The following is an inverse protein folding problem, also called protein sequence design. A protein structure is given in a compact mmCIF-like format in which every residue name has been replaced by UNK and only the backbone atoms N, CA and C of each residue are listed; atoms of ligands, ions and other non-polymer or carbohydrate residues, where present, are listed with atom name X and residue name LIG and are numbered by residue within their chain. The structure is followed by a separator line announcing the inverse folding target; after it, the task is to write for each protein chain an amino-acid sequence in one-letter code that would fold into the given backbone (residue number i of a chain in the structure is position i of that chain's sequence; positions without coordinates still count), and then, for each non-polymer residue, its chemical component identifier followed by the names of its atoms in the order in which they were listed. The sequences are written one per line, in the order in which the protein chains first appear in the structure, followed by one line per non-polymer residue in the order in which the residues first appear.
data_IF_344645454558
#
_entry.id   IF_344645454558
#
_cell.length_a   1.000
_cell.length_b   1.000
_cell.length_c   1.000
_cell.angle_alpha   90.00
_cell.angle_beta   90.00
_cell.angle_gamma   90.00
#
_symmetry.space_group_name_H-M   'P 1'
#
loop_
_entity.id
_entity.type
_entity.pdbx_description
1 polymer ?
#
# COMPACT_ATOMS: atom_id res chain seq x y z
N UNK A 1 22.83 4.50 -48.38
CA UNK A 1 23.42 3.83 -47.73
C UNK A 1 24.28 3.94 -46.22
N UNK A 2 23.65 3.59 -45.46
CA UNK A 2 24.09 3.26 -44.14
C UNK A 2 25.39 3.30 -43.86
N UNK A 3 25.95 3.63 -42.79
CA UNK A 3 26.96 2.89 -41.52
C UNK A 3 26.39 3.22 -40.47
N UNK A 4 25.76 2.78 -39.43
CA UNK A 4 26.23 1.34 -38.01
C UNK A 4 26.50 2.30 -37.20
N UNK A 5 25.77 2.73 -36.20
CA UNK A 5 26.26 3.46 -35.14
C UNK A 5 26.18 2.39 -34.05
N UNK A 6 27.50 1.84 -33.53
CA UNK A 6 28.00 1.21 -32.43
C UNK A 6 28.86 1.56 -31.70
N UNK A 7 27.92 2.37 -30.23
CA UNK A 7 28.81 2.98 -29.23
C UNK A 7 28.60 2.66 -27.76
N UNK A 8 29.68 1.79 -27.36
CA UNK A 8 29.47 0.79 -26.34
C UNK A 8 28.50 1.58 -25.07
N UNK A 9 27.95 1.83 -24.58
CA UNK A 9 27.53 2.39 -22.90
C UNK A 9 28.63 1.57 -22.58
N UNK A 10 29.59 2.05 -21.67
CA UNK A 10 30.09 1.66 -20.60
C UNK A 10 29.31 1.63 -19.21
N UNK A 11 28.79 0.87 -18.25
CA UNK A 11 27.99 0.62 -17.42
C UNK A 11 29.09 0.99 -16.03
N UNK A 12 28.16 1.94 -15.20
CA UNK A 12 29.04 2.72 -13.74
C UNK A 12 28.89 3.84 -13.50
N UNK A 13 29.00 4.50 -14.82
CA UNK A 13 28.54 6.40 -14.30
C UNK A 13 27.22 6.59 -14.41
N UNK A 14 26.26 6.16 -15.11
CA UNK A 14 24.94 6.68 -15.50
C UNK A 14 23.78 6.45 -13.78
N UNK A 15 24.19 5.25 -13.02
CA UNK A 15 23.41 5.06 -11.71
C UNK A 15 23.89 6.10 -10.46
N UNK A 16 24.81 7.34 -10.36
CA UNK A 16 24.94 7.73 -9.51
C UNK A 16 24.73 9.35 -9.77
N UNK A 17 24.27 9.61 -11.26
CA UNK A 17 23.61 10.85 -11.85
C UNK A 17 22.46 10.69 -11.80
N UNK A 18 21.56 9.76 -11.90
CA UNK A 18 19.93 9.40 -11.52
C UNK A 18 19.53 9.85 -10.09
N UNK A 19 20.60 9.79 -9.49
CA UNK A 19 20.13 9.57 -7.54
C UNK A 19 20.22 11.52 -6.64
N UNK A 20 20.87 12.18 -7.70
CA UNK A 20 21.42 13.73 -7.13
C UNK A 20 19.80 14.29 -7.57
N UNK A 21 19.13 14.19 -9.09
CA UNK A 21 18.45 15.06 -9.86
C UNK A 21 17.24 15.03 -8.58
N UNK A 22 16.92 13.00 -8.68
CA UNK A 22 15.54 12.88 -7.97
C UNK A 22 15.61 13.04 -6.48
N UNK A 23 16.26 13.70 -5.88
CA UNK A 23 16.23 13.68 -4.18
C UNK A 23 15.62 15.50 -4.42
N UNK A 24 16.12 16.49 -5.25
CA UNK A 24 15.45 17.48 -5.32
C UNK A 24 13.68 17.73 -5.87
N UNK A 25 13.59 16.54 -6.91
CA UNK A 25 12.18 16.31 -7.29
C UNK A 25 11.48 15.49 -6.78
N UNK A 26 11.35 14.55 -5.78
CA UNK A 26 10.93 13.73 -4.81
C UNK A 26 10.15 14.63 -4.10
N UNK A 27 10.32 15.60 -3.65
CA UNK A 27 8.97 16.79 -2.54
C UNK A 27 8.13 17.65 -4.14
N UNK A 28 8.44 17.83 -4.87
CA UNK A 28 7.81 18.46 -6.14
C UNK A 28 6.71 17.17 -6.62
N UNK A 29 7.39 16.09 -6.71
CA UNK A 29 6.46 14.99 -7.64
C UNK A 29 5.72 14.73 -6.21
N UNK A 30 5.94 14.32 -4.59
CA UNK A 30 4.90 13.32 -3.94
C UNK A 30 4.33 15.15 -3.62
N UNK A 31 4.12 16.26 -3.78
CA UNK A 31 2.80 17.02 -3.74
C UNK A 31 2.13 17.35 -4.72
N UNK A 32 2.51 16.65 -5.85
CA UNK A 32 1.71 16.85 -7.25
C UNK A 32 1.13 15.51 -7.57
N UNK A 33 1.38 14.47 -6.37
CA UNK A 33 1.03 13.39 -6.79
C UNK A 33 -0.12 12.88 -5.71
N UNK A 34 -1.23 12.37 -6.42
CA UNK A 34 -2.66 11.70 -6.31
C UNK A 34 -2.58 10.56 -5.88
N UNK A 35 -2.98 10.58 -4.65
CA UNK A 35 -2.97 8.62 -4.12
C UNK A 35 -4.34 8.42 -3.88
N UNK A 36 -5.14 6.92 -4.63
CA UNK A 36 -6.18 6.55 -4.40
C UNK A 36 -5.90 5.42 -3.66
N UNK A 37 -6.58 5.19 -2.07
CA UNK A 37 -6.62 3.70 -1.35
C UNK A 37 -8.17 3.14 -1.58
N UNK A 38 -8.25 1.75 -2.46
CA UNK A 38 -9.36 1.05 -2.98
C UNK A 38 -9.72 0.50 -1.66
N UNK A 39 -10.97 -0.32 -1.58
CA UNK A 39 -11.23 -1.51 -0.69
C UNK A 39 -10.47 -2.63 -0.54
N UNK A 40 -10.17 -2.39 1.11
CA UNK A 40 -9.44 -3.69 1.48
C UNK A 40 -10.09 -4.49 2.41
N UNK A 41 -9.36 -5.58 3.25
CA UNK A 41 -9.71 -5.82 5.01
C UNK A 41 -9.74 -4.75 5.64
N UNK A 42 -11.05 -4.36 6.28
CA UNK A 42 -10.96 -3.47 7.00
C UNK A 42 -10.52 -3.41 8.43
N UNK A 43 -9.98 -2.31 9.61
CA UNK A 43 -9.36 -2.97 10.99
C UNK A 43 -10.27 -3.72 11.79
N UNK A 44 -11.39 -3.81 11.54
CA UNK A 44 -12.28 -5.19 12.75
C UNK A 44 -11.87 -6.46 12.23
N UNK A 45 -11.68 -6.86 11.07
CA UNK A 45 -11.57 -7.67 10.23
C UNK A 45 -9.98 -8.39 10.09
N UNK A 46 -8.67 -7.60 10.18
CA UNK A 46 -7.70 -7.78 10.19
C UNK A 46 -6.71 -7.96 11.04
N UNK A 47 -6.77 -10.01 11.18
CA UNK A 47 -6.10 -10.37 12.31
C UNK A 47 -4.86 -10.60 11.90
N UNK A 48 -3.54 -10.04 12.70
CA UNK A 48 -2.05 -10.20 12.51
C UNK A 48 -1.75 -11.18 13.96
N UNK A 49 -0.72 -11.57 14.04
CA UNK A 49 0.46 -11.77 15.05
C UNK A 49 1.20 -10.59 15.71
N UNK A 50 2.13 -10.63 16.67
CA UNK A 50 3.09 -9.86 16.95
C UNK A 50 4.07 -9.36 16.29
N UNK A 51 4.82 -10.39 15.10
CA UNK A 51 5.56 -10.21 14.28
C UNK A 51 5.29 -9.25 13.28
N UNK A 52 4.44 -9.68 12.72
CA UNK A 52 3.99 -8.13 11.50
C UNK A 52 3.74 -6.87 12.47
N UNK A 53 2.69 -6.58 13.67
CA UNK A 53 2.95 -5.14 14.81
C UNK A 53 4.09 -4.95 14.51
N UNK A 54 5.30 -5.37 14.75
CA UNK A 54 7.08 -5.20 15.15
C UNK A 54 7.20 -5.02 14.02
N UNK A 55 6.57 -5.29 12.78
CA UNK A 55 7.71 -5.05 11.09
C UNK A 55 7.17 -3.92 11.33
N UNK A 56 5.95 -3.13 11.62
CA UNK A 56 5.50 -2.16 11.18
C UNK A 56 5.80 -0.79 11.84
N UNK A 57 5.81 -1.29 13.20
CA UNK A 57 6.36 -0.55 14.40
C UNK A 57 7.51 0.37 14.64
N UNK A 58 8.65 -0.72 14.47
CA UNK A 58 9.67 -1.26 14.17
C UNK A 58 10.58 0.16 12.87
N UNK A 59 9.61 0.02 11.85
CA UNK A 59 9.89 0.97 10.76
C UNK A 59 9.48 2.66 11.00
N UNK A 60 8.36 2.32 11.55
CA UNK A 60 7.25 3.88 11.92
C UNK A 60 6.61 3.62 13.18
N UNK A 61 7.13 4.77 14.30
CA UNK A 61 6.41 4.44 15.46
C UNK A 61 5.30 4.87 15.68
N UNK A 62 4.88 5.53 14.23
CA UNK A 62 2.99 6.17 13.98
C UNK A 62 1.96 5.14 13.69
N UNK A 63 2.67 3.89 13.31
CA UNK A 63 2.31 3.05 13.05
C UNK A 63 1.52 1.87 14.06
N UNK A 64 1.69 2.26 15.40
CA UNK A 64 1.66 1.80 16.59
C UNK A 64 -0.13 2.18 16.93
N UNK A 65 -0.58 3.19 16.39
CA UNK A 65 -2.05 3.85 15.75
C UNK A 65 -2.84 2.68 15.46
N UNK A 66 -2.33 2.13 14.00
CA UNK A 66 -2.66 1.25 13.33
C UNK A 66 -2.64 -0.53 14.02
N UNK A 67 -2.87 -0.34 15.11
CA UNK A 67 -2.89 -1.59 15.92
C UNK A 67 -3.52 -1.88 17.26
N UNK A 68 -4.69 -2.75 17.13
CA UNK A 68 -5.66 -2.89 18.43
C UNK A 68 -5.67 -4.38 18.73
N UNK A 69 -5.20 -4.46 20.55
CA UNK A 69 -5.26 -5.89 20.95
C UNK A 69 -6.55 -6.82 20.90
N UNK A 70 -6.66 -7.53 20.15
CA UNK A 70 -7.82 -8.60 19.89
C UNK A 70 -8.15 -9.09 21.04
N UNK A 71 -9.52 -8.18 21.56
CA UNK A 71 -10.19 -9.15 22.80
C UNK A 71 -10.37 -10.76 22.40
N UNK A 72 -10.03 -11.59 23.89
CA UNK A 72 -9.99 -12.99 23.93
C UNK A 72 -9.24 -13.97 22.69
N UNK A 73 -8.36 -13.57 21.87
CA UNK A 73 -6.99 -13.69 21.76
C UNK A 73 -5.63 -13.12 21.60
N UNK A 74 -5.16 -13.25 22.88
CA UNK A 74 -3.72 -12.96 23.74
C UNK A 74 -2.78 -12.74 22.04
N UNK A 75 -2.00 -12.07 22.14
CA UNK A 75 -0.97 -12.04 21.45
C UNK A 75 -1.27 -11.67 20.31
N UNK A 76 -2.99 -11.73 19.64
CA UNK A 76 -3.44 -11.68 18.13
C UNK A 76 -3.78 -9.68 18.26
N UNK A 77 -3.35 -8.90 16.96
CA UNK A 77 -3.95 -7.67 16.85
C UNK A 77 -4.87 -7.90 15.79
N UNK A 78 -5.75 -6.90 15.98
CA UNK A 78 -6.59 -6.21 14.94
C UNK A 78 -5.94 -4.98 14.06
N UNK A 79 -5.27 -4.91 12.87
CA UNK A 79 -4.26 -4.24 12.15
C UNK A 79 -5.50 -3.45 10.89
N UNK A 80 -4.87 -1.93 11.16
CA UNK A 80 -5.73 -1.17 9.98
C UNK A 80 -4.62 -0.87 8.77
N UNK A 81 -4.85 -1.92 7.91
CA UNK A 81 -4.28 -1.54 6.75
C UNK A 81 -4.16 -0.76 6.16
N UNK A 82 -5.37 0.41 5.47
CA UNK A 82 -5.30 1.58 5.49
C UNK A 82 -4.70 2.61 6.09
N UNK A 83 -4.87 2.49 6.85
CA UNK A 83 -4.05 3.72 8.33
C UNK A 83 -2.61 3.55 7.75
N UNK A 84 -1.97 2.17 7.77
CA UNK A 84 -0.79 1.35 7.49
C UNK A 84 -0.18 2.17 6.14
N UNK A 85 -0.95 2.39 5.00
CA UNK A 85 -0.56 2.88 3.73
C UNK A 85 -0.84 4.28 3.77
N UNK A 86 -1.69 4.56 4.47
CA UNK A 86 -1.53 6.17 4.82
C UNK A 86 -0.39 6.96 5.47
N UNK A 87 -0.01 6.27 5.94
CA UNK A 87 1.36 6.77 7.18
C UNK A 87 2.77 6.61 6.40
N UNK A 88 2.58 5.32 5.32
CA UNK A 88 4.09 5.21 4.30
C UNK A 88 3.61 6.35 3.35
N UNK A 89 2.04 6.47 2.64
CA UNK A 89 2.48 7.64 1.54
C UNK A 89 2.56 8.90 2.01
N UNK A 90 2.04 9.41 3.14
CA UNK A 90 2.26 10.99 4.27
C UNK A 90 3.55 10.35 4.53
N UNK A 91 4.65 9.91 4.79
CA UNK A 91 6.09 9.84 5.58
C UNK A 91 6.92 10.04 3.62
N UNK A 92 6.06 9.49 2.40
CA UNK A 92 6.61 10.07 1.14
C UNK A 92 6.46 11.53 0.79
N UNK A 93 5.99 12.13 1.57
CA UNK A 93 5.49 13.31 1.32
C UNK A 93 4.00 13.12 0.54
N UNK A 94 3.50 12.20 0.22
CA UNK A 94 1.92 12.21 -0.65
C UNK A 94 1.58 12.79 0.63
N UNK A 95 0.14 14.30 0.28
CA UNK A 95 -0.15 14.45 1.29
C UNK A 95 -2.10 14.22 0.65
N UNK A 96 -1.74 14.19 -0.82
CA UNK A 96 -3.21 14.04 -1.57
C UNK A 96 -3.75 12.45 -1.75
N UNK A 97 -4.34 11.68 -0.28
CA UNK A 97 -4.47 10.62 -0.50
C UNK A 97 -6.30 10.31 -0.20
N UNK A 98 -6.86 10.24 -1.34
CA UNK A 98 -8.00 9.37 -1.27
C UNK A 98 -8.71 7.96 -1.16
N UNK A 99 -10.45 7.84 -0.71
CA UNK A 99 -10.67 6.85 -0.76
C UNK A 99 -10.62 6.16 0.33
N UNK A 100 -10.26 4.86 0.59
CA UNK A 100 -10.59 3.88 1.89
C UNK A 100 -9.71 4.59 3.19
N UNK A 101 -11.33 5.29 4.04
CA UNK A 101 -10.85 6.04 4.99
C UNK A 101 -10.66 4.90 6.49
N UNK A 102 -10.35 3.67 6.26
CA UNK A 102 -10.84 2.60 7.41
C UNK A 102 -11.82 2.45 7.84
N UNK A 103 -13.03 2.57 7.31
CA UNK A 103 -14.42 2.32 8.00
C UNK A 103 -15.46 1.47 7.12
N UNK A 104 -16.03 1.19 7.90
CA UNK A 104 -16.71 -0.21 7.31
C UNK A 104 -17.05 -0.42 6.24
N UNK A 105 -18.14 0.93 5.58
CA UNK A 105 -18.05 0.62 4.22
C UNK A 105 -17.28 0.31 3.14
N UNK A 106 -15.61 0.33 3.25
CA UNK A 106 -14.56 -0.06 2.14
C UNK A 106 -14.22 -1.30 2.63
N UNK A 107 -14.59 -1.96 3.85
CA UNK A 107 -14.25 -3.92 4.47
C UNK A 107 -14.28 -4.49 3.44
N UNK A 108 -13.63 -4.99 2.42
CA UNK A 108 -13.93 -6.32 1.59
C UNK A 108 -14.68 -7.38 2.11
N UNK A 109 -14.23 -7.39 3.59
CA UNK A 109 -15.12 -8.48 4.75
C UNK A 109 -16.30 -8.64 5.24
N UNK A 110 -16.45 -7.27 5.35
CA UNK A 110 -17.78 -6.84 5.93
C UNK A 110 -18.56 -6.85 4.73
N UNK A 111 -18.77 -6.30 3.71
CA UNK A 111 -19.47 -6.08 2.09
C UNK A 111 -19.98 -6.84 1.60
N UNK A 112 -19.96 -8.08 1.96
CA UNK A 112 -20.02 -9.05 0.60
C UNK A 112 -21.03 -8.99 -0.30
N UNK A 113 -21.85 -7.90 -0.54
CA UNK A 113 -22.92 -7.70 -1.03
C UNK A 113 -22.12 -6.68 -2.16
N UNK A 114 -20.92 -5.83 -2.08
CA UNK A 114 -20.40 -4.76 -2.39
C UNK A 114 -18.88 -4.64 -3.04
N UNK A 115 -18.52 -5.60 -2.04
CA UNK A 115 -17.18 -6.43 -2.98
C UNK A 115 -17.11 -7.89 -2.64
N UNK A 116 -15.44 -8.50 -3.45
CA UNK A 116 -15.10 -9.81 -3.56
C UNK A 116 -14.15 -10.15 -2.66
N UNK A 117 -14.30 -11.11 -1.33
CA UNK A 117 -13.38 -11.48 -0.61
C UNK A 117 -12.70 -12.65 -0.48
N UNK A 118 -11.50 -12.39 -0.74
CA UNK A 118 -10.17 -13.56 -0.69
C UNK A 118 -10.85 -14.79 0.44
N UNK A 119 -10.47 -14.28 1.77
CA UNK A 119 -10.71 -15.11 2.77
C UNK A 119 -12.19 -15.89 3.00
N UNK A 120 -13.11 -15.67 2.54
CA UNK A 120 -14.58 -16.24 2.70
C UNK A 120 -14.73 -17.38 0.96
N UNK A 121 -13.73 -16.64 0.27
CA UNK A 121 -13.78 -17.61 -1.30
C UNK A 121 -12.86 -18.90 -0.72
N UNK A 122 -12.30 -18.47 -0.08
CA UNK A 122 -11.18 -20.13 -0.41
C UNK A 122 -11.79 -20.84 0.93
N UNK A 123 -12.70 -20.82 1.81
CA UNK A 123 -13.26 -21.71 2.67
C UNK A 123 -14.38 -22.00 2.53
N UNK A 124 -15.06 -21.56 1.14
CA UNK A 124 -16.38 -22.14 0.64
C UNK A 124 -16.47 -22.27 -0.51
N UNK A 125 -15.76 -21.87 -1.65
CA UNK A 125 -15.70 -21.91 -2.80
C UNK A 125 -14.32 -22.24 -3.64
N UNK A 126 -13.04 -22.38 -2.76
CA UNK A 126 -11.94 -22.46 -3.64
C UNK A 126 -11.36 -21.72 -4.67
N UNK A 127 -11.89 -20.51 -4.78
CA UNK A 127 -11.63 -19.15 -4.73
C UNK A 127 -12.14 -17.61 -5.17
N UNK A 128 -11.45 -17.04 -4.95
CA UNK A 128 -12.03 -15.52 -5.33
C UNK A 128 -11.88 -14.58 -6.07
N UNK A 129 -12.89 -13.76 -6.66
CA UNK A 129 -12.66 -12.43 -7.40
C UNK A 129 -11.39 -11.38 -7.00
N UNK A 130 -10.95 -11.19 -8.44
CA UNK A 130 -9.58 -9.86 -8.17
C UNK A 130 -10.06 -8.62 -8.14
N UNK A 131 -9.88 -7.89 -7.92
CA UNK A 131 -9.97 -6.05 -8.02
C UNK A 131 -8.87 -6.09 -8.72
N UNK A 132 -9.09 -4.99 -10.05
CA UNK A 132 -8.46 -4.61 -10.72
C UNK A 132 -8.59 -2.70 -10.23
N UNK A 133 -7.87 -1.79 -9.74
CA UNK A 133 -7.68 0.01 -10.03
C UNK A 133 -6.77 -0.33 -11.48
N UNK A 134 -7.33 0.85 -12.28
CA UNK A 134 -6.61 1.07 -13.46
C UNK A 134 -6.77 2.56 -13.43
N UNK A 135 -5.21 2.98 -13.65
CA UNK A 135 -5.40 4.68 -14.09
C UNK A 135 -5.13 4.78 -15.92
N UNK A 136 -5.49 5.45 -15.98
CA UNK A 136 -5.11 5.99 -17.64
C UNK A 136 -4.70 7.52 -17.76
N UNK A 137 -4.50 7.97 -18.80
CA UNK A 137 -4.73 9.32 -19.31
C UNK A 137 -4.99 9.29 -20.78
N UNK A 138 -5.63 10.09 -20.68
CA UNK A 138 -6.70 10.55 -22.23
C UNK A 138 -5.81 10.68 -23.10
#
# INVERSE_FOLDING_TARGET
STPYFCALARPHSAASAIKSEAQGALPAVAADTLAWLGPCIGPQAFEVGPEVRAAFCDADAAAQACFVARAGAPGKYLCDLAGLARLRLQALGITQIYGNDSTAPWCTVANTSRFFSHRQGAAVLGASGRFAACIWRG
#
